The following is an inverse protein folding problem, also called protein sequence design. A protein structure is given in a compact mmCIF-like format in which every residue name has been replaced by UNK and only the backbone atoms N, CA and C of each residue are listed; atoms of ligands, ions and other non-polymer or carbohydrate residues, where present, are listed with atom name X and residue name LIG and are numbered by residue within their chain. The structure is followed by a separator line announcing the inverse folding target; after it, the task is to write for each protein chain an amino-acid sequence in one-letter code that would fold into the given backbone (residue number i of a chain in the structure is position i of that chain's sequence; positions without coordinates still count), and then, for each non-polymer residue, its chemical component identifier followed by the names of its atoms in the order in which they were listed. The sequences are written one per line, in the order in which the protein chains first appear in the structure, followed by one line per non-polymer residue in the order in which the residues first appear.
data_IF_807230236899
#
_entry.id   IF_807230236899
#
_cell.length_a   1.000
_cell.length_b   1.000
_cell.length_c   1.000
_cell.angle_alpha   90.00
_cell.angle_beta   90.00
_cell.angle_gamma   90.00
#
_symmetry.space_group_name_H-M   'P 1'
#
loop_
_entity.id
_entity.type
_entity.pdbx_description
1 polymer ?
#
# COMPACT_ATOMS: atom_id res chain seq x y z
N UNK A 1 12.34 0.55 -24.01
CA UNK A 1 12.62 -0.14 -25.08
C UNK A 1 11.64 -0.09 -26.09
N UNK A 2 11.54 -0.18 -27.80
CA UNK A 2 10.25 0.16 -28.66
C UNK A 2 9.45 -1.02 -28.34
N UNK A 3 8.30 -1.12 -27.60
CA UNK A 3 7.01 -2.22 -27.74
C UNK A 3 7.05 -3.06 -28.82
N UNK A 4 6.81 -4.28 -28.53
CA UNK A 4 6.37 -5.20 -29.68
C UNK A 4 4.97 -5.94 -29.05
N UNK A 5 4.46 -5.85 -28.03
CA UNK A 5 3.36 -6.25 -28.30
C UNK A 5 2.00 -5.50 -28.04
N UNK A 6 2.27 -4.60 -27.90
CA UNK A 6 1.19 -2.90 -27.88
C UNK A 6 0.89 -3.10 -26.65
N UNK A 7 0.81 -3.35 -25.53
CA UNK A 7 0.67 -3.48 -23.89
C UNK A 7 0.41 -2.11 -23.36
N UNK A 8 1.97 -1.38 -24.10
CA UNK A 8 1.89 0.11 -23.32
C UNK A 8 1.32 1.00 -24.19
N UNK A 9 0.51 1.95 -23.57
CA UNK A 9 0.08 2.80 -24.13
C UNK A 9 1.08 4.03 -24.55
N UNK A 10 2.26 4.16 -24.34
CA UNK A 10 3.05 4.95 -25.03
C UNK A 10 3.83 4.42 -26.26
N UNK A 11 3.58 2.88 -26.55
CA UNK A 11 4.55 2.04 -27.19
C UNK A 11 5.90 1.45 -27.11
N UNK A 12 6.57 2.00 -25.43
CA UNK A 12 7.70 2.02 -25.47
C UNK A 12 7.78 0.75 -24.35
N UNK A 13 8.43 -0.13 -24.16
CA UNK A 13 8.68 -1.04 -23.54
C UNK A 13 9.60 -0.96 -22.15
N UNK A 14 9.66 -1.31 -21.18
CA UNK A 14 9.94 -1.15 -19.92
C UNK A 14 11.39 -2.13 -19.42
N UNK A 15 12.37 -1.99 -19.39
CA UNK A 15 13.44 -2.71 -19.38
C UNK A 15 14.66 -1.96 -18.40
N UNK A 16 15.34 -3.23 -18.03
CA UNK A 16 16.22 -3.52 -16.47
C UNK A 16 17.51 -3.28 -17.76
N UNK A 17 18.60 -2.60 -17.20
CA UNK A 17 19.59 -2.25 -18.28
C UNK A 17 21.29 -3.07 -17.89
N UNK A 18 21.28 -4.22 -18.57
CA UNK A 18 22.47 -4.89 -17.77
C UNK A 18 23.93 -3.57 -18.24
N UNK A 19 24.90 -4.32 -17.81
CA UNK A 19 26.37 -4.09 -17.94
C UNK A 19 26.51 -3.58 -19.24
N UNK A 20 26.29 -4.69 -20.23
CA UNK A 20 26.76 -4.91 -21.52
C UNK A 20 25.53 -4.10 -22.33
N UNK A 21 24.64 -3.27 -22.14
CA UNK A 21 23.71 -3.00 -22.71
C UNK A 21 24.53 -1.63 -24.03
N UNK A 22 24.20 -1.86 -25.13
CA UNK A 22 24.68 -1.07 -26.26
C UNK A 22 23.61 -0.27 -26.94
N UNK A 23 24.08 0.95 -27.25
CA UNK A 23 22.94 1.74 -27.86
C UNK A 23 23.16 1.77 -29.12
N UNK A 24 21.81 1.33 -30.24
CA UNK A 24 22.17 1.03 -31.09
C UNK A 24 20.96 2.31 -32.13
N UNK A 25 21.58 3.66 -33.09
CA UNK A 25 20.41 4.06 -33.11
C UNK A 25 19.68 4.89 -32.04
N UNK A 26 18.52 5.10 -32.15
CA UNK A 26 17.43 5.56 -31.39
C UNK A 26 17.08 4.34 -29.75
N UNK A 27 18.12 3.09 -29.98
CA UNK A 27 17.50 2.44 -28.95
C UNK A 27 18.09 1.84 -28.20
N UNK A 28 18.29 0.95 -27.10
CA UNK A 28 19.00 0.23 -26.22
C UNK A 28 19.01 -1.18 -27.28
N UNK A 29 20.09 -1.93 -26.84
CA UNK A 29 20.04 -3.06 -27.71
C UNK A 29 20.62 -4.25 -26.54
N UNK A 30 20.33 -5.31 -26.12
CA UNK A 30 20.34 -6.27 -24.94
C UNK A 30 20.01 -5.77 -23.35
N UNK A 31 18.96 -4.98 -23.79
CA UNK A 31 18.12 -4.98 -22.36
C UNK A 31 17.33 -6.24 -21.97
N UNK A 32 16.75 -6.34 -21.04
CA UNK A 32 15.65 -7.13 -20.39
C UNK A 32 14.32 -6.52 -20.24
N UNK A 33 13.93 -6.98 -21.27
CA UNK A 33 12.31 -6.26 -20.96
C UNK A 33 11.01 -6.89 -19.97
N UNK A 34 10.19 -6.35 -19.95
CA UNK A 34 8.96 -6.70 -18.51
C UNK A 34 8.42 -7.88 -19.16
N UNK A 35 8.20 -8.29 -20.77
CA UNK A 35 7.77 -9.37 -21.09
C UNK A 35 8.77 -10.50 -20.59
N UNK A 36 9.95 -10.32 -20.74
CA UNK A 36 11.14 -11.50 -20.91
C UNK A 36 10.97 -12.03 -19.34
N UNK A 37 11.08 -10.40 -18.35
CA UNK A 37 10.37 -10.86 -16.90
C UNK A 37 9.46 -11.84 -16.79
N UNK A 38 8.26 -11.30 -17.27
CA UNK A 38 7.28 -12.01 -17.11
C UNK A 38 7.21 -13.61 -17.58
N UNK A 39 7.72 -13.98 -19.11
CA UNK A 39 8.10 -15.18 -18.82
C UNK A 39 8.55 -15.96 -18.19
N UNK A 40 9.53 -15.51 -17.71
CA UNK A 40 10.63 -16.16 -16.64
C UNK A 40 9.38 -15.90 -14.99
N UNK A 41 9.04 -15.22 -14.70
CA UNK A 41 8.02 -15.43 -13.32
C UNK A 41 6.93 -16.59 -14.02
N UNK A 42 5.80 -16.68 -15.11
CA UNK A 42 4.93 -17.81 -15.54
C UNK A 42 5.79 -18.75 -15.04
N UNK A 43 6.91 -18.96 -15.27
CA UNK A 43 7.80 -20.54 -14.83
C UNK A 43 7.75 -20.89 -13.62
N UNK A 44 7.74 -19.69 -12.75
CA UNK A 44 7.61 -20.06 -11.29
C UNK A 44 6.48 -19.48 -10.85
N UNK A 45 5.84 -20.07 -11.39
CA UNK A 45 4.13 -20.36 -11.02
C UNK A 45 4.08 -21.73 -9.70
N UNK A 46 3.29 -21.44 -8.64
CA UNK A 46 3.15 -22.10 -7.16
C UNK A 46 4.50 -21.93 -6.43
N UNK A 47 5.74 -21.57 -6.62
CA UNK A 47 6.45 -20.64 -5.95
C UNK A 47 6.01 -19.05 -5.35
N UNK A 48 6.80 -19.03 -3.87
CA UNK A 48 6.78 -17.57 -3.51
C UNK A 48 7.86 -16.83 -3.98
N UNK A 49 7.64 -16.38 -4.57
CA UNK A 49 8.60 -15.05 -5.34
C UNK A 49 8.40 -13.77 -4.77
N UNK A 50 10.03 -13.14 -4.40
CA UNK A 50 9.69 -11.50 -4.00
C UNK A 50 11.05 -11.14 -4.74
N UNK A 51 10.08 -10.58 -6.07
CA UNK A 51 10.85 -9.20 -6.86
C UNK A 51 10.95 -8.05 -6.14
N UNK A 52 12.51 -7.79 -6.53
CA UNK A 52 12.90 -6.54 -5.56
C UNK A 52 14.00 -5.59 -6.85
N UNK A 53 13.11 -4.31 -7.28
CA UNK A 53 13.97 -3.51 -8.06
C UNK A 53 13.89 -2.22 -7.52
N UNK A 54 15.60 -1.90 -8.01
CA UNK A 54 15.73 -0.77 -7.24
C UNK A 54 16.21 0.00 -8.65
N UNK A 55 15.19 0.19 -9.49
CA UNK A 55 15.87 1.14 -10.50
C UNK A 55 14.55 2.39 -10.87
N UNK A 56 15.05 3.34 -11.62
CA UNK A 56 14.21 4.07 -11.74
C UNK A 56 12.72 3.20 -13.27
N UNK A 57 12.16 4.22 -13.19
CA UNK A 57 10.59 3.82 -13.31
C UNK A 57 9.99 4.84 -14.23
N UNK A 58 11.11 5.50 -15.30
CA UNK A 58 11.37 6.89 -16.46
C UNK A 58 10.94 6.76 -17.85
N UNK A 59 9.58 6.39 -18.11
CA UNK A 59 8.75 6.31 -19.00
C UNK A 59 8.90 7.64 -19.78
N UNK A 60 8.60 8.57 -19.42
CA UNK A 60 9.28 9.95 -19.35
C UNK A 60 9.57 10.39 -18.43
N UNK A 61 10.38 10.95 -18.54
CA UNK A 61 11.46 12.00 -17.05
C UNK A 61 10.51 13.20 -17.15
N UNK A 62 10.11 13.81 -15.90
CA UNK A 62 8.80 14.69 -15.65
C UNK A 62 9.60 16.18 -15.78
N UNK A 63 9.11 17.14 -15.55
CA UNK A 63 9.52 17.96 -15.75
C UNK A 63 10.92 19.08 -15.22
N UNK A 64 11.15 18.69 -14.24
CA UNK A 64 12.35 19.24 -12.77
C UNK A 64 13.62 18.58 -13.38
N UNK A 65 13.49 17.89 -14.24
CA UNK A 65 14.86 17.00 -14.54
C UNK A 65 15.37 17.75 -16.24
N UNK A 66 14.55 18.53 -16.98
CA UNK A 66 14.68 18.57 -18.71
C UNK A 66 15.58 19.20 -18.86
N UNK A 67 16.34 20.16 -17.67
CA UNK A 67 17.61 20.90 -18.48
C UNK A 67 18.85 20.12 -17.77
N UNK A 68 19.09 19.18 -16.99
CA UNK A 68 20.20 18.66 -16.66
C UNK A 68 19.84 17.03 -17.29
N UNK A 69 18.85 16.42 -17.20
CA UNK A 69 19.20 14.61 -18.43
C UNK A 69 20.11 14.63 -19.01
N UNK A 70 21.07 15.50 -19.93
CA UNK A 70 21.57 15.65 -20.64
C UNK A 70 23.35 15.27 -19.70
N UNK A 71 23.30 15.86 -18.66
CA UNK A 71 24.35 15.48 -17.69
C UNK A 71 24.76 14.49 -16.60
N UNK A 72 23.52 13.69 -16.44
CA UNK A 72 23.12 12.98 -15.52
C UNK A 72 23.06 14.10 -14.38
N UNK A 73 22.19 13.48 -13.04
CA UNK A 73 21.78 13.82 -11.91
C UNK A 73 22.95 13.07 -11.10
N UNK A 74 23.16 13.93 -10.30
CA UNK A 74 24.29 12.49 -9.37
C UNK A 74 23.34 12.40 -7.84
N UNK A 75 23.80 10.74 -8.34
CA UNK A 75 22.64 9.71 -7.15
C UNK A 75 21.63 9.29 -8.07
N UNK A 76 21.30 9.57 -9.07
CA UNK A 76 19.98 9.37 -10.30
C UNK A 76 20.30 8.39 -10.71
N UNK A 77 19.40 6.85 -10.60
CA UNK A 77 18.97 5.85 -10.32
C UNK A 77 18.71 5.48 -12.18
N UNK A 78 19.47 6.50 -13.35
CA UNK A 78 18.55 6.08 -14.87
C UNK A 78 19.66 6.49 -15.89
N UNK A 79 19.22 5.79 -16.75
CA UNK A 79 19.59 5.75 -18.45
C UNK A 79 19.01 6.52 -19.02
N UNK A 80 18.96 7.60 -19.67
CA UNK A 80 18.37 8.12 -21.13
C UNK A 80 18.43 7.40 -22.01
N UNK A 81 17.46 7.66 -22.73
CA UNK A 81 18.07 7.16 -24.42
C UNK A 81 18.32 7.88 -25.46
N UNK A 82 19.08 6.59 -25.73
CA UNK A 82 20.06 7.70 -27.04
C UNK A 82 19.45 8.15 -27.97
N UNK A 83 20.10 9.96 -27.73
CA UNK A 83 19.90 10.63 -29.10
C UNK A 83 18.28 11.30 -28.18
N UNK A 84 18.05 10.83 -27.68
CA UNK A 84 16.95 11.93 -26.53
C UNK A 84 16.91 13.09 -26.60
N UNK A 85 16.13 14.20 -27.53
CA UNK A 85 15.81 15.51 -27.85
C UNK A 85 14.73 15.68 -26.00
N UNK A 86 15.70 17.11 -25.37
CA UNK A 86 15.07 17.82 -24.42
C UNK A 86 13.32 17.96 -24.98
N UNK A 87 12.37 17.61 -24.56
CA UNK A 87 10.78 17.94 -25.02
C UNK A 87 10.47 18.84 -23.80
N UNK A 88 10.16 20.20 -24.71
CA UNK A 88 9.41 21.13 -23.98
C UNK A 88 8.26 21.17 -23.07
N UNK A 89 7.74 20.12 -23.67
CA UNK A 89 6.05 19.79 -22.98
C UNK A 89 6.17 18.29 -22.77
N UNK A 90 6.49 17.65 -22.00
CA UNK A 90 6.07 16.47 -21.36
C UNK A 90 4.85 16.17 -21.76
N UNK A 91 3.80 15.95 -22.80
CA UNK A 91 2.52 15.18 -22.58
C UNK A 91 1.86 14.35 -21.90
N UNK A 92 2.06 14.66 -20.56
CA UNK A 92 2.23 12.99 -19.33
C UNK A 92 0.63 12.88 -19.51
N UNK A 93 0.23 11.95 -20.03
CA UNK A 93 -0.61 10.97 -19.85
C UNK A 93 -0.09 9.18 -19.16
N UNK A 94 -0.44 9.46 -18.05
CA UNK A 94 0.39 8.79 -17.04
C UNK A 94 0.47 7.39 -17.76
N UNK A 95 2.00 7.05 -17.79
CA UNK A 95 1.99 5.37 -17.96
C UNK A 95 1.55 4.79 -16.55
N UNK A 96 1.44 3.51 -16.43
CA UNK A 96 1.32 2.35 -15.57
C UNK A 96 2.88 1.53 -16.04
N UNK A 97 3.80 1.48 -15.36
CA UNK A 97 4.11 0.00 -15.38
C UNK A 97 3.22 -0.87 -14.61
N UNK A 98 2.72 -1.60 -15.34
CA UNK A 98 2.18 -3.09 -15.15
C UNK A 98 2.88 -4.17 -15.26
N UNK A 99 3.38 -4.28 -13.94
CA UNK A 99 4.18 -6.10 -14.08
C UNK A 99 3.18 -6.65 -14.04
N UNK A 100 2.27 -6.61 -14.18
CA UNK A 100 1.10 -7.47 -14.37
C UNK A 100 0.63 -8.31 -13.09
N UNK A 101 0.13 -7.52 -11.67
CA UNK A 101 0.24 -7.94 -10.24
C UNK A 101 -1.16 -7.30 -10.42
N UNK A 102 -1.71 -6.36 -11.03
CA UNK A 102 -2.96 -5.79 -10.24
C UNK A 102 -3.74 -5.38 -11.29
N UNK A 103 -3.21 -5.24 -13.19
CA UNK A 103 -3.98 -4.46 -13.74
C UNK A 103 -4.14 -5.87 -14.91
N UNK A 104 -3.74 -6.76 -15.02
CA UNK A 104 -3.09 -8.44 -15.41
C UNK A 104 -3.78 -9.42 -14.62
N UNK A 105 -5.07 -9.71 -13.94
CA UNK A 105 -5.39 -9.94 -12.59
C UNK A 105 -5.53 -11.53 -13.19
N UNK A 106 -5.38 -11.88 -14.30
CA UNK A 106 -5.31 -13.37 -14.44
C UNK A 106 -3.69 -13.93 -14.03
N UNK A 107 -2.57 -13.20 -14.25
CA UNK A 107 -1.18 -13.75 -13.73
C UNK A 107 -0.69 -13.67 -11.95
N UNK A 108 -1.23 -12.37 -11.89
CA UNK A 108 -1.04 -12.63 -10.29
C UNK A 108 -1.49 -13.42 -9.45
N UNK A 109 -3.11 -13.85 -9.58
CA UNK A 109 -4.09 -14.63 -8.86
C UNK A 109 -3.54 -15.62 -8.76
N UNK A 110 -2.62 -16.79 -9.62
CA UNK A 110 -1.90 -17.93 -9.72
C UNK A 110 -0.39 -17.35 -9.27
N UNK A 111 0.37 -16.62 -8.67
CA UNK A 111 1.64 -16.88 -8.88
C UNK A 111 2.34 -16.24 -7.45
N UNK A 112 1.29 -15.58 -6.62
CA UNK A 112 1.53 -15.34 -5.31
C UNK A 112 3.30 -14.73 -5.16
N UNK A 113 3.20 -13.95 -6.62
CA UNK A 113 4.62 -12.64 -6.57
C UNK A 113 4.42 -11.93 -5.44
N UNK A 114 5.17 -11.29 -4.86
CA UNK A 114 5.15 -9.92 -4.02
C UNK A 114 6.25 -8.62 -4.88
N UNK A 115 5.95 -8.03 -5.66
CA UNK A 115 7.03 -6.87 -5.85
C UNK A 115 7.22 -6.06 -5.57
N UNK A 116 8.76 -5.58 -5.61
CA UNK A 116 8.71 -4.20 -4.74
C UNK A 116 9.78 -3.49 -5.75
N UNK A 117 9.53 -2.09 -5.77
CA UNK A 117 10.00 -1.47 -6.64
C UNK A 117 10.49 -0.02 -6.43
N UNK A 118 11.15 0.65 -6.10
CA UNK A 118 12.15 1.92 -5.32
C UNK A 118 11.51 3.11 -5.55
N UNK A 119 10.38 3.06 -6.90
CA UNK A 119 10.02 4.51 -7.37
C UNK A 119 8.94 3.80 -8.02
N UNK A 120 7.98 5.07 -8.12
CA UNK A 120 6.81 5.07 -8.84
C UNK A 120 7.27 5.27 -10.47
N UNK A 121 6.03 5.49 -11.08
CA UNK A 121 6.05 5.80 -12.44
C UNK A 121 6.36 7.53 -12.96
N UNK A 122 7.13 7.38 -13.41
CA UNK A 122 8.26 8.75 -13.79
C UNK A 122 8.95 9.27 -12.63
N UNK A 123 9.07 8.91 -11.93
CA UNK A 123 10.29 8.89 -10.94
C UNK A 123 11.14 8.35 -11.02
N UNK A 124 11.96 8.63 -10.21
CA UNK A 124 13.94 8.38 -10.42
C UNK A 124 14.09 7.71 -8.90
N UNK A 125 14.68 6.24 -8.98
CA UNK A 125 15.26 5.97 -8.05
C UNK A 125 16.48 6.09 -7.26
N UNK A 126 17.18 6.49 -6.25
CA UNK A 126 17.89 7.46 -6.02
C UNK A 126 18.84 6.48 -4.72
N UNK A 127 20.49 6.74 -5.04
CA UNK A 127 21.71 6.41 -4.03
C UNK A 127 21.58 7.38 -3.41
N UNK A 128 22.05 7.20 -2.04
CA UNK A 128 22.10 8.02 -1.00
C UNK A 128 23.27 8.91 -1.37
N UNK A 129 22.79 10.30 -1.54
CA UNK A 129 24.63 10.95 -1.61
C UNK A 129 25.08 11.58 -0.67
N UNK A 130 24.14 11.51 0.71
CA UNK A 130 25.14 11.90 1.51
C UNK A 130 25.97 10.98 2.09
N UNK A 131 26.43 9.79 1.52
CA UNK A 131 27.60 8.99 1.48
C UNK A 131 28.38 9.39 0.78
N UNK A 132 29.89 9.40 1.03
CA UNK A 132 31.18 9.36 0.06
C UNK A 132 30.59 8.05 -0.74
N UNK A 133 30.70 8.48 -2.41
CA UNK A 133 31.16 7.92 -3.43
C UNK A 133 31.33 5.97 -3.07
N UNK A 134 32.03 5.59 -2.75
CA UNK A 134 32.70 4.18 -2.72
C UNK A 134 31.95 3.37 -0.97
N UNK A 135 30.54 4.61 -0.83
CA UNK A 135 29.95 3.77 0.48
C UNK A 135 28.41 4.38 0.33
N UNK A 136 28.19 4.87 -1.45
CA UNK A 136 26.64 4.96 -1.48
C UNK A 136 26.26 3.85 -1.67
N UNK A 137 24.48 3.22 -1.55
CA UNK A 137 23.73 2.75 -1.75
C UNK A 137 22.72 3.08 -1.73
N UNK A 138 21.72 2.02 -2.52
CA UNK A 138 20.07 2.67 -2.51
C UNK A 138 19.38 3.13 -1.45
N UNK A 139 18.79 3.97 -1.55
CA UNK A 139 17.53 4.55 -0.45
C UNK A 139 16.65 3.65 -0.58
N UNK A 140 16.37 3.50 -1.02
CA UNK A 140 15.42 1.99 -1.64
C UNK A 140 15.49 0.98 -0.69
N UNK A 141 16.91 0.42 -1.14
CA UNK A 141 17.04 -0.96 -0.65
C UNK A 141 18.39 -0.67 0.91
N UNK A 142 18.70 0.70 1.39
CA UNK A 142 19.07 0.59 2.65
C UNK A 142 17.70 0.72 3.59
N UNK A 143 16.38 1.08 3.17
CA UNK A 143 15.24 1.07 3.90
C UNK A 143 14.86 -0.11 3.94
N UNK A 144 14.63 -1.14 3.06
CA UNK A 144 14.19 -2.04 2.37
C UNK A 144 14.41 -3.39 3.44
N UNK A 145 16.45 -3.22 3.94
CA UNK A 145 17.07 -4.16 4.66
C UNK A 145 16.62 -3.76 6.02
N UNK A 146 16.87 -2.72 6.57
CA UNK A 146 16.40 -1.97 7.49
C UNK A 146 15.15 -2.44 8.32
N UNK A 147 13.90 -2.24 7.53
CA UNK A 147 12.20 -2.42 7.59
C UNK A 147 12.62 -3.98 8.68
N UNK A 148 13.61 -4.87 7.75
CA UNK A 148 13.08 -6.23 7.70
C UNK A 148 14.28 -6.71 8.75
N UNK A 149 14.93 -5.89 9.56
CA UNK A 149 16.06 -5.93 10.89
C UNK A 149 15.44 -5.54 11.68
N UNK A 150 15.07 -6.03 12.64
CA UNK A 150 14.53 -5.94 13.80
C UNK A 150 12.89 -5.10 13.78
N UNK A 151 12.44 -4.23 14.67
CA UNK A 151 11.38 -4.02 15.17
C UNK A 151 10.97 -2.33 14.23
N UNK A 152 11.63 -1.63 13.46
CA UNK A 152 11.54 -0.36 13.46
C UNK A 152 10.24 -0.23 12.08
N UNK A 153 9.83 -1.34 11.62
CA UNK A 153 8.46 -1.36 10.34
C UNK A 153 7.81 -2.26 11.31
N UNK A 154 7.75 -2.55 12.52
CA UNK A 154 6.70 -3.39 13.13
C UNK A 154 6.07 -2.00 13.92
N UNK A 155 5.09 -1.82 13.31
CA UNK A 155 4.04 -0.34 13.63
C UNK A 155 3.15 -0.60 14.71
N UNK A 156 2.67 -2.07 15.04
CA UNK A 156 2.02 -2.41 16.27
C UNK A 156 2.39 -3.13 16.85
N UNK A 157 3.69 -2.93 17.09
CA UNK A 157 5.00 -3.65 18.00
C UNK A 157 4.38 -5.20 18.22
N UNK A 158 3.93 -5.86 17.72
CA UNK A 158 3.48 -7.44 17.97
C UNK A 158 4.35 -8.37 17.73
N UNK A 159 5.59 -8.13 16.85
CA UNK A 159 6.27 -9.20 16.70
C UNK A 159 6.60 -9.61 15.04
N UNK A 160 5.73 -9.16 14.60
CA UNK A 160 5.76 -9.35 13.45
C UNK A 160 5.83 -8.32 12.49
N UNK A 161 6.55 -8.60 11.42
CA UNK A 161 6.80 -7.41 10.53
C UNK A 161 5.77 -7.86 8.90
N UNK A 162 4.80 -7.38 8.43
CA UNK A 162 4.27 -7.37 7.42
C UNK A 162 4.02 -6.55 6.30
N UNK A 163 3.98 -6.84 5.66
CA UNK A 163 4.34 -6.95 3.74
C UNK A 163 3.67 -4.79 4.29
N UNK A 164 2.85 -4.87 4.37
CA UNK A 164 2.06 -3.35 4.45
C UNK A 164 2.58 -2.50 5.69
N UNK A 165 3.38 -2.81 6.48
CA UNK A 165 4.39 -2.15 7.89
C UNK A 165 5.20 -1.82 6.94
N UNK A 166 6.01 -2.54 6.36
CA UNK A 166 7.39 -3.01 5.43
C UNK A 166 7.33 -1.68 4.53
N UNK A 167 5.90 -1.42 3.71
CA UNK A 167 5.89 -0.68 2.88
C UNK A 167 5.58 0.51 3.16
N UNK A 168 5.07 0.97 4.30
CA UNK A 168 4.60 2.43 5.07
C UNK A 168 6.00 2.54 5.32
N UNK A 169 7.14 1.90 6.01
CA UNK A 169 8.29 2.05 6.80
C UNK A 169 9.36 2.55 5.43
N UNK A 170 8.96 1.61 4.83
CA UNK A 170 10.12 1.59 3.55
C UNK A 170 9.61 3.58 2.37
N UNK A 171 8.56 4.03 2.44
CA UNK A 171 7.60 4.66 1.86
C UNK A 171 8.16 6.05 2.69
N UNK A 172 7.95 5.81 4.38
CA UNK A 172 8.27 7.20 5.46
C UNK A 172 9.66 7.78 4.94
N UNK A 173 11.22 6.21 5.18
CA UNK A 173 12.04 6.68 4.96
C UNK A 173 12.79 7.04 3.74
N UNK A 174 12.03 6.90 2.39
CA UNK A 174 12.14 7.25 1.49
C UNK A 174 11.75 8.75 1.01
N UNK A 175 10.26 8.85 1.62
CA UNK A 175 10.14 10.67 1.68
C UNK A 175 11.36 11.59 2.94
N UNK A 176 11.79 10.73 3.53
CA UNK A 176 12.52 11.60 4.42
C UNK A 176 14.20 12.13 3.96
N UNK A 177 14.44 10.64 2.86
CA UNK A 177 15.40 11.29 2.34
C UNK A 177 15.11 12.47 1.34
N UNK A 178 14.23 11.84 0.54
CA UNK A 178 13.86 13.36 -0.50
C UNK A 178 13.63 14.55 -0.53
N UNK A 179 13.06 14.31 1.36
CA UNK A 179 12.99 16.49 1.86
C UNK A 179 14.22 16.55 2.02
N UNK A 180 15.32 15.93 2.59
CA UNK A 180 16.98 16.48 2.60
C UNK A 180 17.63 16.45 1.46
N UNK A 181 17.18 16.19 0.30
CA UNK A 181 17.73 16.43 -1.24
C UNK A 181 16.83 17.43 -1.72
N UNK A 182 17.57 18.84 -2.48
CA UNK A 182 17.28 20.23 -3.18
C UNK A 182 16.93 19.39 -4.82
N UNK A 183 17.39 18.41 -5.20
CA UNK A 183 16.98 17.91 -6.46
C UNK A 183 16.03 16.73 -6.34
N UNK A 184 15.61 16.23 -5.25
CA UNK A 184 14.62 15.14 -5.10
C UNK A 184 13.23 16.22 -5.00
N UNK A 185 12.18 15.51 -5.69
CA UNK A 185 10.98 16.06 -5.62
C UNK A 185 9.89 15.47 -5.04
N UNK A 186 9.74 14.18 -5.00
CA UNK A 186 8.97 12.78 -4.45
C UNK A 186 9.83 11.34 -4.99
N UNK A 187 10.01 10.89 -4.23
CA UNK A 187 10.60 9.08 -4.16
C UNK A 187 9.71 8.17 -3.30
N UNK A 188 8.13 7.83 -4.21
CA UNK A 188 8.13 6.83 -3.84
C UNK A 188 7.13 5.44 -4.00
N UNK A 189 8.17 4.43 -3.25
CA UNK A 189 7.98 3.24 -3.45
C UNK A 189 6.91 2.61 -4.00
N UNK A 190 6.99 1.40 -4.53
CA UNK A 190 5.81 0.56 -4.33
C UNK A 190 5.94 -0.80 -4.25
N UNK A 191 4.63 -1.42 -3.88
CA UNK A 191 4.40 -2.64 -3.18
C UNK A 191 3.40 -3.08 -4.70
N UNK A 192 4.13 -4.03 -5.10
CA UNK A 192 2.36 -4.71 -6.04
C UNK A 192 2.57 -6.17 -5.43
N UNK A 193 1.37 -6.82 -4.91
CA UNK A 193 1.15 -8.14 -4.52
C UNK A 193 -0.94 -8.33 -4.30
N UNK A 194 -1.05 -9.41 -3.70
CA UNK A 194 -2.33 -10.07 -4.08
C UNK A 194 -2.58 -9.15 -2.66
N UNK A 195 -3.83 -8.82 -2.51
CA UNK A 195 -4.69 -8.03 -1.00
C UNK A 195 -4.69 -8.53 0.19
N UNK A 196 -4.59 -10.26 -0.41
CA UNK A 196 -4.70 -11.15 1.20
C UNK A 196 -3.24 -11.17 1.37
N UNK A 197 -1.99 -11.14 0.74
CA UNK A 197 -0.97 -10.87 1.38
C UNK A 197 -0.32 -9.84 2.39
N UNK A 198 -1.37 -8.83 2.19
CA UNK A 198 -0.74 -7.31 2.90
C UNK A 198 -0.45 -7.48 4.02
N UNK A 199 -1.66 -8.21 5.11
CA UNK A 199 -0.77 -8.62 6.84
C UNK A 199 -0.11 -9.68 6.97
N UNK A 200 0.28 -10.05 5.43
CA UNK A 200 1.29 -11.22 5.90
C UNK A 200 2.87 -11.01 6.10
N UNK A 201 3.58 -11.62 7.48
CA UNK A 201 4.79 -11.39 6.88
C UNK A 201 5.93 -10.78 6.15
N UNK A 202 5.95 -10.06 5.72
CA UNK A 202 7.68 -9.72 5.04
C UNK A 202 8.58 -10.66 4.98
N UNK A 203 8.63 -11.04 6.12
CA UNK A 203 9.97 -11.71 6.80
C UNK A 203 9.40 -12.81 7.46
N UNK A 204 10.39 -14.28 7.59
CA UNK A 204 9.81 -15.06 8.42
C UNK A 204 10.09 -14.09 10.07
N UNK A 205 8.70 -14.24 11.16
CA UNK A 205 9.46 -13.74 12.67
C UNK A 205 10.54 -14.25 13.27
N UNK A 206 11.24 -13.45 13.53
CA UNK A 206 12.62 -13.58 14.36
C UNK A 206 11.86 -14.78 15.71
N UNK A 207 10.77 -15.13 16.28
CA UNK A 207 10.36 -15.17 17.55
C UNK A 207 9.79 -17.31 16.91
N UNK A 208 10.15 -17.46 15.77
CA UNK A 208 9.14 -18.53 15.72
C UNK A 208 9.71 -20.13 16.28
N UNK A 209 9.86 -19.90 17.75
CA UNK A 209 9.57 -20.91 18.40
C UNK A 209 8.40 -21.17 18.95
N UNK A 210 8.12 -21.81 20.07
CA UNK A 210 6.73 -22.14 20.57
C UNK A 210 5.73 -21.09 20.97
N UNK A 211 6.13 -19.63 21.63
CA UNK A 211 5.06 -18.81 21.56
C UNK A 211 4.60 -18.52 20.04
N UNK A 212 5.66 -18.32 19.52
CA UNK A 212 5.36 -17.54 18.55
C UNK A 212 4.06 -18.25 17.48
N UNK A 213 4.07 -19.85 17.73
CA UNK A 213 3.10 -20.65 16.95
C UNK A 213 1.43 -20.36 17.58
N UNK A 214 1.64 -19.97 18.94
CA UNK A 214 0.26 -20.13 19.30
C UNK A 214 -0.27 -17.96 18.79
N UNK A 215 0.51 -17.49 18.66
CA UNK A 215 0.00 -15.90 17.95
C UNK A 215 -0.48 -15.92 16.62
N UNK A 216 0.79 -16.24 16.33
CA UNK A 216 1.31 -16.38 14.63
C UNK A 216 0.45 -17.81 14.01
N UNK A 217 -0.32 -17.62 12.89
CA UNK A 217 -0.71 -18.74 11.91
C UNK A 217 -0.30 -18.36 10.30
N UNK A 218 -0.30 -19.88 9.77
CA UNK A 218 0.84 -19.73 7.98
C UNK A 218 -0.33 -19.17 7.64
N UNK A 219 -0.03 -17.65 7.15
CA UNK A 219 -0.75 -17.10 5.67
C UNK A 219 -1.31 -18.11 4.42
N UNK A 220 -2.55 -18.03 4.46
CA UNK A 220 -3.14 -19.37 3.40
C UNK A 220 -3.13 -18.21 2.31
N UNK A 221 -1.59 -18.40 1.75
CA UNK A 221 -1.57 -18.24 -0.21
C UNK A 221 -1.47 -19.37 -0.58
N UNK A 222 -1.83 -19.67 -1.87
CA UNK A 222 -1.79 -20.61 -2.74
C UNK A 222 -0.73 -21.16 -3.42
N UNK A 223 0.60 -20.77 -2.19
CA UNK A 223 1.69 -21.25 -2.79
C UNK A 223 2.93 -22.22 -1.46
N UNK A 224 2.96 -23.33 -2.04
CA UNK A 224 3.38 -23.92 -1.77
C UNK A 224 4.86 -23.95 -0.74
N UNK A 225 5.40 -23.48 -0.88
CA UNK A 225 6.79 -22.78 -0.76
C UNK A 225 7.76 -22.01 0.39
N UNK A 226 6.84 -20.82 0.83
CA UNK A 226 7.27 -20.27 2.13
C UNK A 226 6.51 -20.24 2.95
N UNK A 227 6.29 -20.47 4.44
CA UNK A 227 5.37 -20.13 5.47
C UNK A 227 5.32 -18.22 5.40
N UNK A 228 4.97 -17.99 4.58
CA UNK A 228 4.38 -16.63 5.45
C UNK A 228 3.74 -16.66 6.58
N UNK A 229 3.26 -15.66 7.45
CA UNK A 229 2.71 -15.43 8.72
C UNK A 229 1.91 -14.34 8.93
N UNK A 230 0.85 -14.53 9.47
CA UNK A 230 0.04 -13.22 10.04
C UNK A 230 -0.49 -13.74 11.19
N UNK A 231 -0.84 -12.78 12.49
CA UNK A 231 -1.35 -12.84 13.63
C UNK A 231 -2.48 -13.21 13.49
N UNK A 232 -3.14 -14.80 14.56
CA UNK A 232 -4.17 -15.40 14.53
C UNK A 232 -5.10 -15.02 15.00
N UNK A 233 -5.08 -13.57 15.88
CA UNK A 233 -5.94 -12.48 16.29
C UNK A 233 -6.25 -11.62 15.23
N UNK A 234 -7.40 -11.71 14.71
CA UNK A 234 -8.10 -10.47 14.06
C UNK A 234 -8.25 -9.19 14.29
N UNK A 235 -8.27 -9.33 15.45
CA UNK A 235 -8.34 -7.80 15.82
C UNK A 235 -6.97 -6.69 16.06
N UNK A 236 -5.47 -7.75 16.31
CA UNK A 236 -4.63 -7.55 16.03
C UNK A 236 -3.81 -7.58 14.95
N UNK A 237 -4.60 -8.58 13.73
CA UNK A 237 -4.05 -8.38 12.21
C UNK A 237 -4.44 -7.09 11.66
N UNK A 238 -5.13 -6.07 12.21
CA UNK A 238 -5.77 -4.53 11.16
C UNK A 238 -4.60 -4.07 11.59
N UNK A 239 -3.62 -4.31 12.09
CA UNK A 239 -2.42 -3.20 12.31
C UNK A 239 -1.57 -3.99 11.03
N UNK A 240 -0.86 -4.91 10.84
CA UNK A 240 -0.44 -5.51 9.81
C UNK A 240 -1.19 -5.52 8.33
N UNK A 241 -2.38 -5.11 8.36
CA UNK A 241 -3.25 -5.03 7.32
C UNK A 241 -2.73 -3.63 6.28
N UNK A 242 -3.67 -3.08 7.76
CA UNK A 242 -2.76 -1.59 7.32
C UNK A 242 -2.23 -0.66 7.19
N UNK A 243 -0.84 -1.51 7.91
CA UNK A 243 0.54 -0.89 8.10
C UNK A 243 1.08 0.66 8.32
N UNK A 244 -0.06 0.71 9.07
CA UNK A 244 0.08 2.28 9.16
C UNK A 244 -0.33 3.12 10.30
N UNK A 245 0.64 3.18 11.41
CA UNK A 245 0.58 3.86 12.24
C UNK A 245 -0.82 4.70 12.83
N UNK A 246 -1.26 4.90 13.83
CA UNK A 246 -2.96 5.54 14.08
C UNK A 246 -1.61 7.01 14.56
N UNK A 247 -1.96 7.90 13.95
CA UNK A 247 -1.10 9.32 14.08
C UNK A 247 -1.89 10.25 15.09
N UNK A 248 -3.02 9.93 15.58
CA UNK A 248 -4.21 10.23 15.91
C UNK A 248 -4.52 11.76 15.06
N UNK A 249 -4.76 11.18 13.92
CA UNK A 249 -5.59 12.10 13.00
C UNK A 249 -7.13 12.14 12.38
N UNK A 250 -7.15 10.29 12.74
CA UNK A 250 -8.41 10.40 13.02
C UNK A 250 -8.79 9.86 14.19
N UNK A 251 -9.56 10.17 14.97
CA UNK A 251 -10.17 9.57 16.23
C UNK A 251 -11.81 8.88 16.53
N UNK A 252 -12.20 7.97 17.18
CA UNK A 252 -13.13 7.51 17.23
C UNK A 252 -13.24 7.47 18.85
N UNK A 253 -14.28 7.90 19.24
CA UNK A 253 -15.15 7.81 20.42
C UNK A 253 -16.29 6.71 20.94
N UNK A 254 -16.29 6.47 22.29
CA UNK A 254 -17.67 5.56 22.62
C UNK A 254 -18.31 6.65 24.01
N UNK A 255 -19.47 6.87 23.72
CA UNK A 255 -20.25 7.44 24.90
C UNK A 255 -20.15 7.76 25.70
N UNK A 256 -19.63 5.97 26.16
CA UNK A 256 -19.67 5.34 27.32
C UNK A 256 -18.23 4.21 27.60
N UNK A 257 -17.93 3.71 28.86
CA UNK A 257 -16.62 2.93 28.76
C UNK A 257 -16.56 2.14 27.67
N UNK A 258 -15.43 1.68 27.24
CA UNK A 258 -14.93 0.59 25.85
C UNK A 258 -15.55 -0.96 26.44
N UNK A 259 -15.77 -0.96 28.01
CA UNK A 259 -15.94 -2.18 28.72
C UNK A 259 -17.52 -2.53 28.67
N UNK A 260 -18.44 -3.10 27.61
CA UNK A 260 -19.87 -3.48 27.76
C UNK A 260 -20.28 -4.36 28.02
N UNK A 261 -21.29 -4.05 28.45
CA UNK A 261 -22.30 -5.47 28.23
C UNK A 261 -23.38 -5.85 26.95
N UNK A 262 -23.30 -6.94 26.58
CA UNK A 262 -24.41 -7.17 25.30
C UNK A 262 -25.52 -6.93 26.00
N UNK A 263 -26.37 -5.84 24.83
CA UNK A 263 -27.36 -4.76 25.34
C UNK A 263 -27.11 -3.83 25.55
N UNK A 264 -26.37 -3.14 25.93
CA UNK A 264 -25.56 -1.67 26.06
C UNK A 264 -25.92 -1.04 24.74
N UNK A 265 -26.14 0.08 24.80
CA UNK A 265 -27.06 1.20 23.69
C UNK A 265 -26.15 2.17 23.76
N UNK A 266 -24.60 2.86 22.65
CA UNK A 266 -23.83 3.29 22.51
C UNK A 266 -23.79 4.44 21.58
N UNK A 267 -23.43 5.20 21.10
CA UNK A 267 -22.84 6.69 20.29
C UNK A 267 -21.56 5.98 19.74
N UNK A 268 -20.99 6.18 18.65
CA UNK A 268 -19.58 6.01 18.09
C UNK A 268 -19.70 7.61 17.85
N UNK A 269 -18.66 8.32 17.70
CA UNK A 269 -18.21 9.48 17.56
C UNK A 269 -17.09 9.40 16.55
N UNK A 270 -17.00 9.42 15.61
CA UNK A 270 -15.69 9.43 14.30
C UNK A 270 -14.81 11.42 13.67
N UNK A 271 -13.66 11.57 14.33
CA UNK A 271 -13.25 13.55 14.03
C UNK A 271 -12.19 12.79 13.43
N UNK A 272 -11.96 13.73 12.42
CA UNK A 272 -10.80 13.82 11.80
C UNK A 272 -10.08 15.05 11.37
N UNK A 273 -8.80 15.14 11.09
CA UNK A 273 -7.81 16.41 11.56
C UNK A 273 -8.34 16.71 9.64
N UNK A 274 -8.34 15.86 9.17
CA UNK A 274 -8.46 15.75 7.34
C UNK A 274 -9.75 16.04 7.16
N UNK A 275 -10.08 16.29 5.72
CA UNK A 275 -11.61 16.33 5.19
C UNK A 275 -11.40 14.77 4.16
N UNK A 276 -12.18 14.22 3.73
CA UNK A 276 -12.33 13.00 3.14
C UNK A 276 -13.64 11.69 3.04
N UNK A 277 -13.53 11.06 2.72
CA UNK A 277 -14.72 9.74 2.95
C UNK A 277 -14.19 9.08 3.97
N UNK A 278 -14.82 8.75 4.93
CA UNK A 278 -14.94 7.80 5.75
C UNK A 278 -15.53 6.19 5.40
N UNK A 279 -14.67 5.11 5.65
CA UNK A 279 -15.06 4.22 5.84
C UNK A 279 -14.79 3.31 7.48
N UNK A 280 -16.38 2.88 8.40
CA UNK A 280 -15.98 2.48 9.61
C UNK A 280 -15.99 1.00 9.51
N UNK A 281 -15.34 0.40 10.02
CA UNK A 281 -15.60 -1.23 10.03
C UNK A 281 -15.71 -1.15 11.80
N UNK A 282 -16.69 -2.32 12.38
CA UNK A 282 -16.34 -3.23 13.25
C UNK A 282 -15.88 -4.63 13.15
N UNK A 283 -14.67 -4.87 13.75
CA UNK A 283 -13.75 -6.32 13.55
C UNK A 283 -13.78 -7.14 14.61
N UNK A 284 -14.37 -8.18 15.03
CA UNK A 284 -14.36 -8.75 16.49
C UNK A 284 -13.14 -10.20 16.28
N UNK A 285 -12.71 -10.20 17.12
CA UNK A 285 -11.23 -11.73 17.49
C UNK A 285 -11.71 -12.93 16.70
N UNK A 286 -13.15 -13.38 15.78
CA UNK A 286 -13.95 -14.47 15.30
C UNK A 286 -13.68 -14.02 14.04
N UNK A 287 -12.99 -12.96 13.40
CA UNK A 287 -12.50 -12.67 12.42
C UNK A 287 -13.45 -12.29 10.96
N UNK A 288 -14.68 -11.83 11.93
CA UNK A 288 -16.13 -11.43 11.20
C UNK A 288 -15.65 -9.49 11.53
N UNK A 289 -16.38 -9.05 10.03
CA UNK A 289 -16.47 -7.76 10.22
C UNK A 289 -18.21 -7.10 9.98
N UNK A 290 -18.11 -6.38 9.93
CA UNK A 290 -19.57 -5.32 10.02
C UNK A 290 -18.97 -3.50 9.21
N UNK A 291 -19.28 -3.52 8.49
CA UNK A 291 -19.47 -2.07 7.49
C UNK A 291 -20.16 -1.40 8.30
N UNK A 292 -20.17 -0.56 9.44
CA UNK A 292 -20.55 0.34 10.00
C UNK A 292 -20.78 1.62 9.04
N UNK A 293 -20.17 1.98 8.57
CA UNK A 293 -20.05 3.03 7.63
C UNK A 293 -19.24 2.74 5.95
N UNK A 294 -19.37 3.89 4.73
CA UNK A 294 -21.40 4.11 5.02
C UNK A 294 -22.18 2.75 4.99
N UNK A 295 -23.67 3.07 5.13
CA UNK A 295 -24.21 2.04 4.99
C UNK A 295 -25.57 2.29 4.53
N UNK A 296 -26.56 1.27 4.02
CA UNK A 296 -28.14 1.43 3.90
C UNK A 296 -29.16 2.80 4.06
N UNK A 297 -28.66 3.33 5.99
CA UNK A 297 -29.60 4.02 6.22
C UNK A 297 -29.03 5.34 6.91
N UNK A 298 -27.55 5.39 6.46
CA UNK A 298 -26.66 6.84 6.45
C UNK A 298 -26.29 7.26 5.24
N UNK A 299 -26.81 6.94 3.89
CA UNK A 299 -26.42 7.17 2.68
C UNK A 299 -26.16 9.16 2.03
N UNK A 300 -27.23 9.37 3.27
CA UNK A 300 -27.32 10.98 2.90
C UNK A 300 -25.96 11.66 3.26
N UNK A 301 -24.97 11.07 4.07
CA UNK A 301 -23.75 11.51 4.61
C UNK A 301 -23.34 11.40 3.84
N UNK A 302 -22.73 12.99 3.64
CA UNK A 302 -21.42 13.54 2.70
C UNK A 302 -20.04 13.29 3.49
N UNK A 303 -19.14 13.24 2.62
CA UNK A 303 -17.61 13.20 2.95
C UNK A 303 -17.34 14.05 4.40
N UNK A 304 -16.79 13.47 5.15
CA UNK A 304 -16.54 14.23 6.38
C UNK A 304 -15.61 15.78 6.15
N UNK A 305 -15.76 17.04 6.83
CA UNK A 305 -15.22 17.72 6.73
C UNK A 305 -13.92 17.98 8.15
N UNK A 306 -13.18 18.53 7.90
CA UNK A 306 -12.12 18.68 8.83
C UNK A 306 -12.33 19.09 10.01
N UNK A 307 -12.02 18.40 11.07
CA UNK A 307 -12.46 18.95 12.47
C UNK A 307 -13.79 18.68 12.82
N UNK A 308 -14.51 18.42 11.78
CA UNK A 308 -16.03 18.30 12.30
C UNK A 308 -16.68 17.02 12.83
N UNK A 309 -16.82 16.28 13.92
CA UNK A 309 -17.37 15.14 14.42
C UNK A 309 -18.74 14.26 14.11
N UNK A 310 -18.58 13.38 13.80
CA UNK A 310 -19.57 12.55 12.75
C UNK A 310 -20.22 11.61 13.88
N UNK A 311 -21.12 11.64 14.22
CA UNK A 311 -21.70 10.69 15.49
C UNK A 311 -22.83 9.22 14.77
N UNK A 312 -22.29 8.73 14.89
CA UNK A 312 -23.28 7.31 15.02
C UNK A 312 -24.01 6.81 15.68
N UNK A 313 -25.38 5.77 15.57
CA UNK A 313 -26.19 6.16 14.51
C UNK A 313 -27.05 8.06 14.80
N UNK A 314 -27.06 8.76 13.57
CA UNK A 314 -27.26 9.94 14.32
C UNK A 314 -29.08 10.08 14.12
N UNK A 315 -29.74 11.16 13.75
CA UNK A 315 -31.44 11.03 14.17
C UNK A 315 -32.07 10.46 13.39
N UNK A 316 -31.39 10.25 12.04
CA UNK A 316 -32.08 9.67 10.46
C UNK A 316 -32.07 8.22 10.82
N UNK A 317 -31.35 7.61 11.25
CA UNK A 317 -30.89 6.24 11.58
C UNK A 317 -32.27 5.30 11.67
N UNK A 318 -32.99 5.95 12.88
CA UNK A 318 -34.37 4.90 13.64
C UNK A 318 -33.86 4.15 13.94
N UNK A 319 -32.85 3.66 15.05
CA UNK A 319 -32.34 2.92 15.73
C UNK A 319 -31.22 3.12 16.63
N UNK A 320 -30.99 2.97 17.38
CA UNK A 320 -29.43 2.67 18.12
C UNK A 320 -29.05 1.78 18.31
N UNK A 321 -27.23 1.66 18.05
CA UNK A 321 -26.60 0.77 18.31
C UNK A 321 -26.77 0.38 19.58
N UNK A 322 -26.33 -1.17 19.46
CA UNK A 322 -26.40 -1.92 20.75
C UNK A 322 -24.77 -2.83 20.88
N UNK A 323 -24.42 -2.98 21.72
CA UNK A 323 -23.15 -3.71 22.05
C UNK A 323 -23.66 -5.33 22.20
N UNK A 324 -23.31 -6.29 21.25
CA UNK A 324 -23.78 -7.48 20.92
C UNK A 324 -22.08 -8.45 20.75
N UNK A 325 -22.29 -9.74 20.92
CA UNK A 325 -21.26 -10.79 20.43
C UNK A 325 -20.63 -10.77 22.39
N UNK A 326 -19.02 -11.04 22.21
CA UNK A 326 -18.24 -11.98 23.13
C UNK A 326 -17.08 -11.46 22.94
N UNK A 327 -16.33 -10.50 23.86
CA UNK A 327 -14.75 -10.54 24.23
C UNK A 327 -14.67 -9.57 23.15
N UNK A 328 -13.07 -9.01 22.88
CA UNK A 328 -12.38 -8.23 22.45
C UNK A 328 -12.83 -7.90 20.84
N UNK A 329 -13.23 -6.28 20.42
CA UNK A 329 -13.12 -5.86 19.38
C UNK A 329 -12.74 -4.41 19.01
N UNK A 330 -12.68 -4.46 17.30
CA UNK A 330 -11.75 -2.65 17.34
C UNK A 330 -12.84 -1.94 15.99
N UNK A 331 -12.98 -0.98 16.37
CA UNK A 331 -13.65 -0.07 15.25
C UNK A 331 -12.41 0.23 14.60
N UNK A 332 -12.35 0.48 13.39
CA UNK A 332 -11.19 0.69 12.29
C UNK A 332 -11.85 2.29 11.87
N UNK A 333 -11.65 3.09 11.64
CA UNK A 333 -11.92 4.25 10.77
C UNK A 333 -10.64 4.85 9.89
N UNK A 334 -11.39 4.78 8.62
CA UNK A 334 -10.17 5.02 7.18
C UNK A 334 -10.62 6.10 6.91
N UNK A 335 -10.11 7.50 6.86
CA UNK A 335 -10.80 8.42 6.35
C UNK A 335 -9.78 8.70 4.95
N UNK A 336 -10.05 8.66 3.62
CA UNK A 336 -9.87 8.70 2.28
C UNK A 336 -9.87 10.39 1.71
N UNK A 337 -9.18 11.14 1.67
CA UNK A 337 -8.93 12.29 1.16
C UNK A 337 -8.60 12.79 -0.02
N UNK A 338 -8.50 11.91 -0.74
CA UNK A 338 -8.56 11.76 -2.57
C UNK A 338 -9.58 11.09 -2.96
N UNK A 339 -10.36 11.40 -4.12
CA UNK A 339 -11.57 10.48 -4.50
C UNK A 339 -11.22 8.93 -5.43
N UNK A 340 -10.63 8.32 -4.31
CA UNK A 340 -11.19 6.60 -4.94
C UNK A 340 -12.18 6.04 -4.50
N UNK A 341 -12.65 5.51 -5.90
CA UNK A 341 -13.94 4.31 -5.37
C UNK A 341 -13.56 3.39 -5.01
N UNK A 342 -14.16 3.24 -4.16
CA UNK A 342 -14.53 2.06 -3.11
C UNK A 342 -15.83 1.54 -3.06
N UNK A 343 -16.57 1.77 -3.90
CA UNK A 343 -18.14 1.41 -4.09
C UNK A 343 -18.09 -0.21 -3.76
N UNK A 344 -17.23 -1.06 -4.75
CA UNK A 344 -16.88 -2.85 -5.05
C UNK A 344 -16.99 -3.14 -3.58
N UNK A 345 -15.89 -2.38 -2.74
CA UNK A 345 -15.51 -2.97 -1.53
C UNK A 345 -16.23 -2.65 -0.08
N UNK A 346 -16.81 -1.64 -0.43
CA UNK A 346 -17.36 -0.76 0.44
C UNK A 346 -18.45 -0.03 0.23
N UNK A 347 -19.47 -0.73 -0.18
CA UNK A 347 -20.69 -0.36 -0.84
C UNK A 347 -21.92 0.62 -0.01
N UNK A 348 -22.39 1.76 -0.30
CA UNK A 348 -23.57 2.41 0.65
C UNK A 348 -24.61 1.82 0.78
N UNK A 349 -24.92 0.92 0.00
CA UNK A 349 -26.08 0.12 0.52
C UNK A 349 -25.88 -1.24 0.75
N UNK A 350 -24.65 -1.37 1.73
CA UNK A 350 -24.62 -2.49 2.29
C UNK A 350 -24.95 -2.83 3.81
N UNK A 351 -26.06 -3.39 3.98
CA UNK A 351 -26.80 -3.78 5.14
C UNK A 351 -25.88 -4.00 6.79
N UNK A 352 -26.00 -3.14 7.60
CA UNK A 352 -25.43 -3.42 8.94
C UNK A 352 -25.47 -4.85 9.45
N UNK A 353 -26.27 -6.38 8.74
CA UNK A 353 -26.86 -7.28 9.29
C UNK A 353 -25.24 -8.10 8.61
N UNK A 354 -24.91 -7.65 7.32
CA UNK A 354 -23.89 -8.57 6.61
C UNK A 354 -22.77 -8.48 7.03
N UNK A 355 -22.17 -9.65 7.08
CA UNK A 355 -20.75 -10.06 7.82
C UNK A 355 -20.12 -10.70 6.97
N UNK A 356 -18.72 -9.93 6.99
CA UNK A 356 -18.36 -9.96 5.89
C UNK A 356 -16.68 -10.71 6.67
N UNK A 357 -15.93 -11.03 5.82
CA UNK A 357 -14.29 -11.43 6.69
C UNK A 357 -13.81 -10.42 6.54
N UNK A 358 -13.33 -10.05 8.02
CA UNK A 358 -12.39 -8.83 8.51
C UNK A 358 -11.26 -9.00 7.80
N UNK A 359 -10.34 -9.68 7.26
CA UNK A 359 -9.10 -9.78 6.75
C UNK A 359 -8.91 -9.53 5.15
N UNK A 360 -9.69 -10.21 4.47
CA UNK A 360 -10.07 -9.92 3.67
C UNK A 360 -10.51 -8.41 2.88
N UNK A 361 -11.96 -7.95 3.63
CA UNK A 361 -12.41 -6.75 3.61
C UNK A 361 -11.43 -5.86 3.40
N UNK A 362 -10.86 -6.11 4.59
CA UNK A 362 -9.85 -4.28 5.12
C UNK A 362 -8.38 -4.44 3.87
N UNK A 363 -8.01 -5.89 3.60
CA UNK A 363 -7.12 -5.93 2.44
C UNK A 363 -7.50 -5.62 1.70
N UNK A 364 -8.75 -5.73 0.76
CA UNK A 364 -8.94 -5.39 -0.46
C UNK A 364 -9.50 -3.45 -0.39
N UNK A 365 -9.76 -3.17 1.02
CA UNK A 365 -9.65 -1.07 0.60
C UNK A 365 -8.40 -0.87 0.83
N UNK A 366 -6.96 -1.00 1.63
CA UNK A 366 -6.32 -1.08 1.72
C UNK A 366 -5.41 -1.38 0.61
N UNK A 367 -5.23 -2.35 0.03
CA UNK A 367 -5.02 -2.06 -1.51
C UNK A 367 -5.65 -1.32 -2.46
N UNK A 368 -6.62 -0.56 -2.55
CA UNK A 368 -6.97 0.24 -3.01
C UNK A 368 -6.30 1.34 -2.76
N UNK A 369 -5.97 1.76 -1.54
CA UNK A 369 -5.62 3.22 -0.77
C UNK A 369 -3.64 3.20 -1.29
N UNK A 370 -3.64 1.82 -1.16
CA UNK A 370 -1.77 1.60 -1.51
C UNK A 370 -1.18 2.37 -2.47
N UNK A 371 -2.25 2.46 -3.63
CA UNK A 371 -2.23 2.83 -5.41
C UNK A 371 -1.51 3.84 -5.11
N UNK A 372 -0.85 4.45 -6.39
CA UNK A 372 -0.42 5.84 -6.92
C UNK A 372 -1.81 6.34 -6.96
N UNK A 373 -2.15 8.27 -6.67
CA UNK A 373 -3.17 8.73 -7.45
C UNK A 373 -2.46 9.49 -8.37
N UNK A 374 -3.57 9.50 -9.52
CA UNK A 374 -3.49 9.59 -11.17
C UNK A 374 -4.12 10.41 -11.73
N UNK A 375 -5.29 11.19 -10.61
CA UNK A 375 -6.17 12.51 -11.06
C UNK A 375 -5.43 14.15 -11.23
N UNK A 376 -4.32 13.95 -10.65
CA UNK A 376 -3.72 15.20 -10.70
C UNK A 376 -2.33 15.58 -11.34
N UNK A 377 -1.67 16.07 -11.76
CA UNK A 377 -0.85 16.08 -11.94
C UNK A 377 0.61 15.50 -11.61
N UNK A 378 0.51 15.69 -10.41
CA UNK A 378 1.64 15.48 -9.18
C UNK A 378 1.21 13.21 -8.55
N UNK A 379 2.10 13.08 -9.31
CA UNK A 379 1.91 11.36 -9.17
C UNK A 379 2.55 10.97 -7.93
N UNK A 380 1.45 11.02 -6.70
CA UNK A 380 2.05 10.71 -5.11
C UNK A 380 1.20 9.54 -4.72
N UNK A 381 1.53 9.19 -3.78
CA UNK A 381 0.49 7.74 -2.76
C UNK A 381 -1.02 8.61 -2.60
N UNK A 382 -2.05 7.49 -2.28
CA UNK A 382 -3.22 8.32 -2.03
C UNK A 382 -3.31 8.85 -0.53
N UNK A 383 -3.79 9.80 -0.15
CA UNK A 383 -3.74 10.62 0.93
C UNK A 383 -4.70 10.04 2.01
N UNK A 384 -4.35 9.04 2.47
CA UNK A 384 -5.79 8.23 3.93
C UNK A 384 -4.87 8.59 5.33
N UNK A 385 -5.65 8.53 6.27
CA UNK A 385 -5.84 8.41 7.56
C UNK A 385 -6.59 6.96 8.51
N UNK A 386 -6.03 6.96 9.45
CA UNK A 386 -6.56 5.43 10.03
C UNK A 386 -6.99 6.19 11.76
N UNK A 387 -7.46 5.35 11.81
CA UNK A 387 -8.43 5.71 13.53
C UNK A 387 -8.41 4.11 14.27
N UNK A 388 -7.79 3.86 15.27
CA UNK A 388 -8.52 2.63 15.87
C UNK A 388 -8.49 3.08 17.26
N UNK A 389 -9.93 2.28 17.71
CA UNK A 389 -10.91 1.83 18.60
C UNK A 389 -10.51 0.65 19.26
N UNK A 390 -10.34 -0.36 20.26
CA UNK A 390 -10.51 -1.39 20.52
C UNK A 390 -11.88 -1.49 22.10
N UNK A 391 -12.46 -2.36 22.20
CA UNK A 391 -13.46 -2.65 23.31
C UNK A 391 -14.09 -3.46 22.98
N UNK A 392 -14.13 -3.83 24.59
CA UNK A 392 -14.65 -5.32 25.02
C UNK A 392 -16.19 -5.36 25.08
N UNK A 393 -16.52 -6.29 24.92
CA UNK A 393 -18.02 -7.23 25.50
C UNK A 393 -18.14 -8.16 26.66
N UNK A 394 -18.67 -7.93 27.48
CA UNK A 394 -18.63 -9.37 28.60
C UNK A 394 -19.21 -10.53 28.07
#
# INVERSE_FOLDING_TARGET
MTDQDGDEDDGMDEALAPFDLVAKAKDWVGAVTDDELDAILERLKGRAVTLVIDACHSGTISRSLLDEVSAGIDGARFLPRPEAKPVEQALTRGLRIDLGVIDKPSRANESGIVAWRASAPNQVAWDDVRLPVESRHGVFTAAYVAGQTGAAADANANGLTSNAELFEYVTAQSATYCASQEKCDTLDPQLETKAQNLGASAVIPAQAGAEAKARYEPAIGDNTGQASYQDANAVDAIGDIVGKMDAGDVTISIDRPTSMKTGDVFKLTVASKVAGSLILLDVNTAGAATQIFPNEFAQKITPLSANVPLTLPDEYYGFDFEASGKGESAFVALVVSDAVDLADVAPKTRGLKVELNARETLSEIVSRLQKIWTDDLDKRGIRWSVGTLRYHVE
#
